data_IF_687876739534
#
_entry.id   IF_687876739534
#
_cell.length_a   1.000
_cell.length_b   1.000
_cell.length_c   1.000
_cell.angle_alpha   90.00
_cell.angle_beta   90.00
_cell.angle_gamma   90.00
#
_symmetry.space_group_name_H-M   'P 1'
#
loop_
_entity.id
_entity.type
_entity.pdbx_description
1 polymer ?
#
# COMPACT_ATOMS: atom_id res chain seq x y z
N UNK A 1 -5.94 7.41 -10.62
CA UNK A 1 -6.42 6.74 -8.84
C UNK A 1 -5.21 7.20 -8.31
N UNK A 2 -5.74 7.07 -7.08
CA UNK A 2 -4.53 7.30 -5.89
C UNK A 2 -4.05 6.19 -5.11
N UNK A 3 -2.61 6.20 -5.23
CA UNK A 3 -1.36 5.86 -4.56
C UNK A 3 -1.26 6.49 -3.00
N UNK A 4 -2.11 5.72 -1.91
CA UNK A 4 -1.87 6.52 -0.63
C UNK A 4 -1.01 5.54 0.26
N UNK A 5 0.46 5.96 0.18
CA UNK A 5 1.39 4.31 1.46
C UNK A 5 2.16 5.51 2.15
N UNK A 6 3.31 4.80 2.64
CA UNK A 6 4.68 5.17 3.24
C UNK A 6 5.67 5.11 2.80
N UNK A 7 6.66 5.17 3.04
CA UNK A 7 7.92 5.15 2.39
C UNK A 7 8.09 4.19 1.01
N UNK A 8 7.87 2.88 1.24
CA UNK A 8 7.54 1.92 0.39
C UNK A 8 6.67 2.43 -1.23
N UNK A 9 5.73 2.98 -1.16
CA UNK A 9 5.05 4.04 -2.00
C UNK A 9 5.50 5.21 -2.70
N UNK A 10 6.53 5.73 -1.67
CA UNK A 10 7.41 7.10 -1.76
C UNK A 10 8.40 7.40 -2.60
N UNK A 11 8.95 6.01 -3.04
CA UNK A 11 10.03 5.83 -3.41
C UNK A 11 11.56 5.82 -2.74
N UNK A 12 11.50 5.81 -1.29
CA UNK A 12 12.43 6.58 -0.46
C UNK A 12 13.28 5.75 -0.66
N UNK A 13 14.77 6.55 -0.79
CA UNK A 13 15.72 6.54 -1.11
C UNK A 13 16.74 6.00 -2.17
N UNK A 14 15.66 6.52 -3.57
CA UNK A 14 16.16 6.24 -4.66
C UNK A 14 15.78 7.42 -5.60
N UNK A 15 15.43 7.98 -6.38
CA UNK A 15 14.69 8.91 -7.55
C UNK A 15 13.44 8.24 -7.85
N UNK A 16 12.47 8.88 -7.49
CA UNK A 16 10.59 8.60 -7.75
C UNK A 16 10.48 8.25 -8.97
N UNK A 17 10.86 8.56 -9.94
CA UNK A 17 10.79 7.48 -11.20
C UNK A 17 11.37 6.32 -11.42
N UNK A 18 12.05 5.82 -10.34
CA UNK A 18 12.58 4.38 -10.69
C UNK A 18 11.75 3.77 -9.59
N UNK A 19 10.85 4.25 -8.73
CA UNK A 19 9.72 3.86 -7.80
C UNK A 19 8.87 2.92 -8.55
N UNK A 20 8.13 1.55 -8.06
CA UNK A 20 6.78 1.15 -8.52
C UNK A 20 5.82 1.93 -8.72
N UNK A 21 5.63 2.59 -7.90
CA UNK A 21 4.22 3.97 -8.46
C UNK A 21 4.71 4.96 -9.60
N UNK A 22 5.68 5.12 -10.28
CA UNK A 22 6.11 5.52 -11.63
C UNK A 22 6.20 4.51 -12.59
N UNK A 23 6.65 3.62 -12.52
CA UNK A 23 6.42 2.32 -13.16
C UNK A 23 5.04 1.65 -13.46
N UNK A 24 4.10 1.81 -12.52
CA UNK A 24 2.12 1.56 -12.73
C UNK A 24 2.05 2.88 -13.50
N UNK A 25 2.70 4.02 -13.16
CA UNK A 25 2.26 4.85 -14.28
C UNK A 25 1.99 4.60 -15.77
N UNK A 26 3.53 4.36 -16.03
CA UNK A 26 4.36 3.96 -17.48
C UNK A 26 3.68 3.14 -17.96
N UNK A 27 3.28 1.92 -17.06
CA UNK A 27 2.36 0.66 -17.75
C UNK A 27 0.96 0.74 -17.74
N UNK A 28 0.05 1.74 -17.08
CA UNK A 28 -1.25 2.33 -17.48
C UNK A 28 -1.57 3.26 -18.70
N UNK A 29 -0.35 3.91 -18.53
CA UNK A 29 -0.13 4.76 -20.01
C UNK A 29 -0.32 3.77 -21.56
N UNK A 30 0.40 3.08 -21.43
CA UNK A 30 -0.10 1.65 -22.33
C UNK A 30 -0.76 0.85 -22.70
N UNK A 31 -1.54 0.41 -20.91
CA UNK A 31 -2.81 -0.72 -20.99
C UNK A 31 -4.12 -0.01 -20.91
N UNK A 32 -4.18 1.34 -20.09
CA UNK A 32 -5.07 1.71 -19.92
C UNK A 32 -4.80 3.33 -19.60
N UNK A 33 -4.91 3.90 -20.56
CA UNK A 33 -5.16 5.56 -20.84
C UNK A 33 -5.92 6.27 -20.20
N UNK A 34 -6.85 5.46 -20.02
CA UNK A 34 -7.97 6.11 -19.32
C UNK A 34 -7.62 6.38 -18.03
N UNK A 35 -6.73 6.01 -17.33
CA UNK A 35 -6.51 5.95 -15.83
C UNK A 35 -5.05 7.08 -15.68
N UNK A 36 -5.18 7.22 -14.89
CA UNK A 36 -3.47 8.24 -14.31
C UNK A 36 -3.50 8.14 -12.96
N UNK A 37 -2.23 8.03 -12.60
CA UNK A 37 -2.03 7.93 -10.97
C UNK A 37 -1.46 9.00 -10.12
N UNK A 38 -2.14 9.43 -9.27
CA UNK A 38 -1.48 10.43 -7.77
C UNK A 38 -0.69 9.73 -7.11
N UNK A 39 0.43 10.19 -6.89
CA UNK A 39 1.12 9.56 -5.62
C UNK A 39 0.87 10.12 -4.15
N UNK A 40 0.18 10.17 -3.14
CA UNK A 40 -0.09 11.06 -1.95
C UNK A 40 1.19 10.23 -0.81
N UNK A 41 1.88 9.39 -1.13
CA UNK A 41 2.29 8.39 0.12
C UNK A 41 3.36 9.39 0.80
N UNK A 42 3.67 9.21 1.91
CA UNK A 42 4.58 9.98 2.76
C UNK A 42 5.71 9.61 3.57
N UNK A 43 6.85 9.03 3.58
CA UNK A 43 7.94 8.24 4.33
C UNK A 43 7.67 8.42 5.50
N UNK A 44 7.58 7.22 6.51
CA UNK A 44 7.12 7.14 7.91
C UNK A 44 5.90 7.41 7.91
N UNK A 45 4.78 7.72 7.41
CA UNK A 45 3.62 7.46 7.67
C UNK A 45 2.38 6.44 8.33
N UNK A 46 2.21 6.74 9.67
CA UNK A 46 1.19 5.82 9.94
C UNK A 46 0.09 6.20 9.77
N UNK A 47 -0.75 5.09 10.27
CA UNK A 47 -2.26 4.55 9.77
C UNK A 47 -2.88 5.94 10.66
N UNK A 48 -2.99 6.57 12.04
CA UNK A 48 -2.89 7.68 12.43
C UNK A 48 -2.83 8.96 11.53
N UNK A 49 -1.68 8.98 10.94
CA UNK A 49 -1.11 10.21 10.04
C UNK A 49 -1.89 10.19 8.97
N UNK A 50 -1.89 8.69 8.20
CA UNK A 50 -2.89 8.70 7.25
C UNK A 50 -4.09 9.50 7.42
N UNK A 51 -5.10 8.36 8.27
CA UNK A 51 -6.79 9.29 8.60
C UNK A 51 -6.68 10.65 8.75
N UNK A 52 -5.58 11.30 9.68
CA UNK A 52 -6.14 12.77 10.18
C UNK A 52 -6.28 13.31 8.30
N UNK A 53 -5.58 12.85 7.49
CA UNK A 53 -5.72 13.46 6.14
C UNK A 53 -6.11 12.92 4.82
N UNK A 54 -6.67 12.15 4.87
CA UNK A 54 -7.35 11.47 4.16
C UNK A 54 -8.66 11.85 3.29
N UNK A 55 -9.32 12.84 3.87
CA UNK A 55 -10.62 13.56 3.21
C UNK A 55 -10.03 14.35 2.83
N UNK A 56 -9.28 15.31 3.21
CA UNK A 56 -8.57 16.68 2.06
C UNK A 56 -7.56 16.19 0.74
N UNK A 57 -7.39 14.48 0.74
CA UNK A 57 -6.88 13.97 -0.39
C UNK A 57 -7.50 13.25 -0.91
N UNK A 58 -8.54 12.94 -0.62
CA UNK A 58 -9.74 12.46 -1.24
C UNK A 58 -10.90 13.76 -2.03
N UNK A 59 -10.84 14.62 -1.00
CA UNK A 59 -11.49 15.58 -2.25
C UNK A 59 -10.79 16.03 -3.15
N UNK A 60 -9.38 16.24 -3.00
CA UNK A 60 -8.54 16.88 -4.32
C UNK A 60 -8.61 15.76 -5.54
N UNK A 61 -8.35 14.46 -5.24
CA UNK A 61 -7.73 13.61 -6.45
C UNK A 61 -9.03 12.76 -7.15
N UNK A 62 -9.77 12.78 -5.77
CA UNK A 62 -11.60 12.17 -6.77
C UNK A 62 -11.49 10.97 -7.04
N UNK A 63 -10.29 10.12 -6.68
CA UNK A 63 -9.59 8.68 -7.10
C UNK A 63 -10.99 7.52 -7.84
N UNK A 64 -11.70 6.97 -8.64
CA UNK A 64 -11.98 6.17 -8.79
C UNK A 64 -11.15 4.79 -7.93
N UNK A 65 -9.92 4.87 -8.01
CA UNK A 65 -9.46 3.39 -6.89
C UNK A 65 -8.40 3.94 -6.25
N UNK A 66 -8.18 3.18 -5.26
CA UNK A 66 -7.48 3.65 -4.31
C UNK A 66 -6.98 2.26 -3.70
N UNK A 67 -5.07 2.97 -3.80
CA UNK A 67 -4.03 1.61 -3.31
C UNK A 67 -3.77 2.20 -2.25
N UNK A 68 -4.33 1.34 -1.02
CA UNK A 68 -3.92 1.29 0.76
C UNK A 68 -2.49 0.75 0.71
N UNK A 69 -1.49 1.29 0.81
CA UNK A 69 -0.36 0.77 1.68
C UNK A 69 -0.07 1.42 2.80
N UNK A 70 -0.45 1.10 4.14
CA UNK A 70 0.29 1.60 5.06
C UNK A 70 -0.53 0.82 6.28
N UNK A 71 0.78 1.17 7.24
CA UNK A 71 0.02 0.02 8.60
C UNK A 71 1.66 -0.37 8.89
N UNK A 72 2.88 -0.66 7.70
CA UNK A 72 4.06 -0.77 8.02
C UNK A 72 4.89 -0.06 9.00
N UNK A 73 4.87 1.14 9.26
CA UNK A 73 5.35 1.99 10.86
C UNK A 73 4.45 1.55 11.89
N UNK A 74 3.23 1.84 11.67
CA UNK A 74 2.63 1.30 13.08
C UNK A 74 3.18 0.13 13.60
N UNK A 75 3.25 -0.78 12.70
CA UNK A 75 4.06 -2.29 13.25
C UNK A 75 5.60 -2.45 13.43
N UNK A 76 6.44 -1.75 12.70
CA UNK A 76 7.60 -1.74 13.00
C UNK A 76 8.21 -0.50 14.12
N UNK A 77 6.73 0.03 14.36
CA UNK A 77 6.73 0.74 16.13
C UNK A 77 6.32 -0.06 17.45
N UNK A 78 6.13 -1.22 17.15
CA UNK A 78 5.09 -2.10 18.16
C UNK A 78 3.83 -0.91 18.41
N UNK A 79 3.47 -0.38 17.58
CA UNK A 79 2.08 0.18 18.04
C UNK A 79 0.44 -0.94 17.83
N UNK A 80 -0.43 -0.66 19.20
CA UNK A 80 -1.31 -1.87 19.04
C UNK A 80 -2.35 -2.08 17.54
N UNK A 81 -2.23 -2.87 17.40
CA UNK A 81 -2.76 -3.73 16.08
C UNK A 81 -3.89 -2.91 16.09
N UNK A 82 -5.06 -3.16 17.15
CA UNK A 82 -6.06 -2.82 17.33
C UNK A 82 -6.52 -1.39 16.79
N UNK A 83 -5.54 -0.06 17.31
CA UNK A 83 -4.85 1.22 16.83
C UNK A 83 -5.50 1.23 15.32
N UNK A 84 -3.90 0.50 14.50
CA UNK A 84 -3.92 0.58 13.27
C UNK A 84 -5.13 -0.51 12.44
N UNK A 85 -5.75 -1.47 12.45
CA UNK A 85 -6.89 -1.67 12.21
C UNK A 85 -7.93 -1.01 12.05
N UNK A 86 -8.19 -0.20 13.27
CA UNK A 86 -9.51 0.79 13.47
C UNK A 86 -9.15 2.17 12.33
N UNK A 87 -7.72 2.75 12.12
CA UNK A 87 -7.61 3.62 11.01
C UNK A 87 -7.80 3.15 10.16
N UNK A 88 -7.01 2.07 9.53
CA UNK A 88 -7.41 1.62 7.89
C UNK A 88 -8.89 1.23 7.35
N UNK A 89 -9.69 0.96 8.98
CA UNK A 89 -11.18 0.65 8.82
C UNK A 89 -11.37 2.03 7.99
N UNK A 90 -11.80 2.96 9.01
CA UNK A 90 -11.67 4.33 8.82
C UNK A 90 -11.39 4.94 7.48
N UNK A 91 -10.11 4.66 7.08
CA UNK A 91 -9.83 5.67 5.57
C UNK A 91 -10.83 4.48 4.26
N UNK A 92 -10.58 3.02 4.79
CA UNK A 92 -11.28 2.54 3.66
C UNK A 92 -13.19 2.64 3.84
N UNK A 93 -13.68 2.81 4.84
CA UNK A 93 -15.03 3.80 5.00
C UNK A 93 -15.29 4.88 3.73
N UNK A 94 -14.15 5.77 4.58
CA UNK A 94 -14.38 7.00 3.36
C UNK A 94 -13.98 7.02 2.36
N UNK A 95 -12.94 6.70 1.61
CA UNK A 95 -12.54 6.49 0.42
C UNK A 95 -13.95 5.42 -0.42
N UNK A 96 -13.88 4.60 -0.08
CA UNK A 96 -15.78 3.94 -0.50
C UNK A 96 -16.59 4.96 -0.31
N UNK A 97 -16.92 5.61 0.58
CA UNK A 97 -17.76 6.88 0.71
C UNK A 97 -17.85 7.27 -0.15
N UNK A 98 -16.71 7.93 -0.84
CA UNK A 98 -16.28 8.72 -2.04
C UNK A 98 -16.48 8.22 -3.45
N UNK A 99 -16.52 6.93 -3.54
CA UNK A 99 -16.62 6.54 -4.63
C UNK A 99 -15.70 5.66 -5.13
N UNK A 100 -14.80 5.09 -4.43
CA UNK A 100 -13.06 4.78 -4.70
C UNK A 100 -13.45 3.24 -3.93
N UNK A 101 -12.74 2.61 -5.39
CA UNK A 101 -12.78 0.84 -4.79
C UNK A 101 -11.14 0.43 -4.34
N UNK A 102 -11.28 0.28 -3.40
CA UNK A 102 -9.97 0.23 -2.41
C UNK A 102 -9.36 -1.39 -2.89
N UNK A 103 -7.96 -1.30 -2.88
CA UNK A 103 -7.19 -2.15 -2.72
C UNK A 103 -6.07 -1.96 -1.47
N UNK A 104 -6.46 -2.66 -0.93
CA UNK A 104 -5.48 -3.10 0.26
C UNK A 104 -4.30 -3.67 0.63
N UNK A 105 -3.44 -2.76 0.83
CA UNK A 105 -2.14 -3.86 0.68
C UNK A 105 -1.32 -4.04 1.73
N UNK A 106 -1.00 -4.97 1.94
CA UNK A 106 -0.94 -5.94 3.35
C UNK A 106 1.01 -6.34 3.55
N UNK A 107 1.25 -6.50 4.57
CA UNK A 107 3.19 -6.38 4.87
C UNK A 107 2.91 -7.56 5.72
N UNK A 108 4.26 -7.76 6.20
CA UNK A 108 4.31 -8.41 7.04
C UNK A 108 5.77 -7.79 7.80
N UNK A 109 5.78 -8.45 9.29
CA UNK A 109 7.26 -8.22 10.41
C UNK A 109 8.16 -8.96 9.99
N UNK A 110 9.53 -8.55 10.33
CA UNK A 110 10.13 -9.30 10.94
C UNK A 110 9.44 -10.26 11.98
N UNK A 111 10.76 -11.39 12.24
CA UNK A 111 10.24 -12.26 13.15
C UNK A 111 11.01 -12.14 14.48
N UNK A 112 11.49 -10.81 14.77
CA UNK A 112 11.97 -10.16 15.89
C UNK A 112 10.83 -9.56 16.78
N UNK A 113 9.51 -9.82 15.96
CA UNK A 113 8.56 -8.91 16.32
C UNK A 113 7.76 -9.56 17.66
N UNK A 114 8.28 -10.92 17.65
CA UNK A 114 7.48 -12.21 18.42
C UNK A 114 5.85 -12.50 17.54
N UNK A 115 6.07 -13.66 17.80
CA UNK A 115 4.69 -14.73 16.81
C UNK A 115 3.72 -14.03 16.95
N UNK A 116 2.80 -13.20 18.13
CA UNK A 116 1.87 -13.22 18.38
C UNK A 116 1.56 -11.99 18.00
N UNK A 117 1.99 -10.64 18.20
CA UNK A 117 2.06 -9.81 17.31
C UNK A 117 2.35 -9.65 15.64
N UNK A 118 3.08 -10.48 15.26
CA UNK A 118 3.02 -10.28 13.91
C UNK A 118 2.26 -10.64 13.45
N UNK A 119 1.35 -12.23 13.65
CA UNK A 119 0.21 -13.16 13.17
C UNK A 119 -1.08 -11.71 13.68
N UNK A 120 -1.09 -11.36 14.70
CA UNK A 120 -2.46 -10.13 14.57
C UNK A 120 -2.30 -9.16 13.54
N UNK A 121 -0.87 -8.87 13.48
CA UNK A 121 -0.90 -7.76 12.35
C UNK A 121 -1.34 -7.78 10.69
N UNK A 122 -1.09 -8.93 10.39
CA UNK A 122 -0.68 -10.10 9.33
C UNK A 122 -2.35 -9.97 9.07
N UNK A 123 -3.18 -10.90 10.21
CA UNK A 123 -4.05 -11.39 10.14
C UNK A 123 -5.37 -9.90 9.94
N UNK A 124 -4.38 -8.51 10.32
CA UNK A 124 -5.59 -7.47 10.64
C UNK A 124 -5.67 -7.09 9.23
N UNK A 125 -4.84 -7.25 7.74
CA UNK A 125 -5.14 -7.15 6.87
C UNK A 125 -6.23 -7.40 5.79
N UNK A 126 -6.06 -9.04 6.29
CA UNK A 126 -6.94 -10.23 5.54
C UNK A 126 -8.42 -9.71 6.12
N UNK A 127 -9.09 -9.51 7.60
CA UNK A 127 -9.80 -9.16 8.17
C UNK A 127 -10.26 -8.23 7.87
N UNK A 128 -9.71 -6.87 7.47
CA UNK A 128 -10.66 -5.51 7.07
C UNK A 128 -10.50 -5.87 5.46
N UNK A 129 -9.70 -6.66 4.77
CA UNK A 129 -10.42 -6.87 3.12
C UNK A 129 -11.69 -7.50 3.39
N UNK A 130 -11.96 -8.66 4.19
CA UNK A 130 -13.04 -9.49 3.89
C UNK A 130 -14.58 -8.68 4.64
N UNK A 131 -13.73 -8.06 5.81
CA UNK A 131 -15.32 -6.75 6.72
C UNK A 131 -15.99 -6.11 5.87
N UNK A 132 -15.04 -5.46 4.43
CA UNK A 132 -15.04 -3.96 3.69
C UNK A 132 -15.05 -4.64 2.44
N UNK A 133 -15.29 -5.95 1.89
CA UNK A 133 -15.26 -6.10 0.91
C UNK A 133 -14.36 -5.49 0.03
N UNK A 134 -12.87 -5.61 -0.23
CA UNK A 134 -11.97 -4.75 -0.82
C UNK A 134 -11.18 -6.06 -1.43
N UNK A 135 -10.69 -5.14 -2.63
CA UNK A 135 -9.69 -6.12 -3.02
C UNK A 135 -8.08 -6.13 -1.76
N UNK A 136 -7.31 -7.42 -2.09
CA UNK A 136 -6.34 -7.91 -1.05
C UNK A 136 -5.47 -7.98 -1.91
N UNK A 137 -4.21 -7.45 -1.82
CA UNK A 137 -2.54 -7.68 -1.87
C UNK A 137 -2.03 -8.22 -0.30
N UNK A 138 -1.86 -9.56 0.34
CA UNK A 138 -1.94 -9.99 1.39
C UNK A 138 -0.18 -9.59 1.44
N UNK A 139 1.08 -9.73 1.12
CA UNK A 139 1.87 -9.12 0.72
C UNK A 139 2.89 -8.46 0.06
N UNK A 140 3.42 -7.17 0.27
CA UNK A 140 3.79 -6.47 -0.90
C UNK A 140 4.91 -6.70 -1.90
N UNK A 141 5.47 -7.63 -0.79
CA UNK A 141 6.91 -7.91 -1.22
C UNK A 141 6.87 -9.40 -1.23
N UNK A 142 5.71 -10.12 -2.11
CA UNK A 142 5.99 -11.66 -1.97
C UNK A 142 6.75 -11.94 -3.16
N UNK A 143 7.88 -12.64 -2.85
CA UNK A 143 8.46 -13.80 -3.40
C UNK A 143 10.06 -13.03 -3.54
N UNK A 144 9.95 -12.11 -2.82
CA UNK A 144 11.42 -11.36 -2.85
C UNK A 144 11.69 -10.77 -0.91
N UNK A 145 10.82 -10.78 -0.26
CA UNK A 145 10.69 -10.36 1.03
C UNK A 145 11.83 -10.74 2.01
N UNK A 146 12.32 -11.95 2.02
CA UNK A 146 13.97 -12.83 2.42
C UNK A 146 15.32 -12.18 1.17
N UNK A 147 15.11 -11.58 0.18
CA UNK A 147 16.19 -11.75 -0.66
C UNK A 147 16.84 -10.42 -0.29
N UNK A 148 17.79 -10.70 0.27
CA UNK A 148 18.63 -9.18 1.31
C UNK A 148 19.61 -8.69 0.05
N UNK A 149 19.50 -8.93 -1.49
CA UNK A 149 20.06 -8.36 -2.52
C UNK A 149 19.30 -7.46 -3.10
N UNK A 150 17.97 -7.28 -2.54
CA UNK A 150 16.73 -6.43 -2.88
C UNK A 150 16.36 -5.21 -2.26
N UNK A 151 17.17 -4.91 -1.27
CA UNK A 151 16.79 -4.61 -0.33
C UNK A 151 18.18 -3.04 0.18
N UNK A 152 17.54 -1.79 -0.13
CA UNK A 152 18.92 -1.19 0.56
C UNK A 152 19.49 -1.29 1.47
N UNK A 153 20.75 -0.79 1.84
CA UNK A 153 21.33 -0.95 3.24
C UNK A 153 20.78 -1.49 4.44
N UNK A 154 19.30 -0.90 4.77
CA UNK A 154 18.71 -0.49 5.43
C UNK A 154 18.09 -1.86 5.70
N UNK A 155 17.90 -2.62 4.78
CA UNK A 155 17.22 -3.96 5.12
C UNK A 155 15.54 -4.24 5.21
N UNK A 156 15.11 -2.51 4.92
CA UNK A 156 13.87 -2.62 5.04
C UNK A 156 13.26 -2.04 3.75
N UNK A 157 13.77 -0.80 3.12
CA UNK A 157 13.25 -0.86 1.43
C UNK A 157 13.93 -1.24 -0.03
N UNK A 158 12.99 -2.10 -0.20
CA UNK A 158 13.51 -2.52 -1.73
C UNK A 158 14.14 -1.50 -1.99
N UNK A 159 15.06 -2.38 -2.72
CA UNK A 159 16.39 -1.28 -4.16
C UNK A 159 15.43 -0.79 -4.90
N UNK A 160 15.89 -0.37 -5.82
CA UNK A 160 15.36 0.43 -7.22
C UNK A 160 15.25 -1.33 -8.24
N UNK A 161 16.52 -2.52 -8.37
CA UNK A 161 16.30 -3.48 -8.40
C UNK A 161 14.95 -4.21 -8.65
N UNK A 162 14.16 -4.31 -7.36
CA UNK A 162 13.06 -4.75 -6.57
C UNK A 162 11.87 -4.30 -7.33
N UNK A 163 11.75 -3.02 -7.64
CA UNK A 163 10.52 -2.05 -7.80
C UNK A 163 9.62 -2.57 -9.51
N UNK A 164 10.00 -3.18 -10.17
CA UNK A 164 9.18 -4.20 -11.17
C UNK A 164 8.65 -5.22 -10.21
N UNK A 165 9.34 -6.09 -9.57
CA UNK A 165 8.38 -6.96 -8.51
C UNK A 165 7.34 -6.71 -7.54
N UNK A 166 7.64 -5.70 -6.69
CA UNK A 166 6.70 -4.86 -6.41
C UNK A 166 5.36 -4.63 -6.89
N UNK A 167 6.01 -3.64 -8.69
CA UNK A 167 4.40 -3.30 -9.44
C UNK A 167 4.20 -4.62 -10.31
N UNK A 168 4.66 -6.04 -10.20
CA UNK A 168 3.85 -7.44 -10.51
C UNK A 168 2.78 -7.49 -9.32
N UNK A 169 3.36 -7.65 -8.47
CA UNK A 169 2.86 -8.08 -7.15
C UNK A 169 1.28 -7.26 -6.97
N UNK A 170 1.63 -5.83 -7.13
CA UNK A 170 0.23 -4.81 -6.86
C UNK A 170 -0.50 -5.22 -7.94
N UNK A 171 0.06 -5.02 -9.52
CA UNK A 171 -0.47 -5.63 -10.43
C UNK A 171 -1.45 -6.07 -10.53
N UNK A 172 -1.32 -7.75 -9.89
CA UNK A 172 -2.59 -8.73 -9.99
C UNK A 172 -3.63 -8.55 -9.33
N UNK A 173 -3.74 -7.89 -7.94
CA UNK A 173 -5.01 -7.78 -7.56
C UNK A 173 -5.82 -5.85 -7.78
N UNK A 174 -4.80 -5.35 -8.85
CA UNK A 174 -5.05 -4.01 -8.95
C UNK A 174 -6.14 -4.51 -10.23
N UNK A 175 -5.23 -5.30 -11.39
CA UNK A 175 -5.90 -5.21 -12.43
C UNK A 175 -8.02 -5.21 -12.33
N UNK A 176 -8.57 -6.62 -12.19
CA UNK A 176 -9.44 -6.73 -11.99
C UNK A 176 -10.92 -5.53 -11.38
N UNK A 177 -9.79 -4.43 -10.51
CA UNK A 177 -10.82 -2.88 -10.14
C UNK A 177 -11.10 -2.23 -11.45
N UNK A 178 -9.90 -2.64 -12.42
CA UNK A 178 -10.42 -1.19 -13.42
C UNK A 178 -11.86 -1.58 -14.03
N UNK A 179 -12.90 -0.60 -14.93
CA UNK A 179 -13.94 -0.33 -15.39
C UNK A 179 -13.28 -1.62 -16.67
N UNK A 180 -14.73 -1.48 -16.68
CA UNK A 180 -14.64 -2.07 -18.86
C UNK A 180 -14.12 -1.27 -19.23
N UNK A 181 -13.42 -1.87 -20.37
CA UNK A 181 -12.88 -0.99 -21.29
C UNK A 181 -14.41 -0.66 -22.24
#
# INVERSE_FOLDING_TARGET
MLVYGDSLSAAYGMPERRGWVALLEERLKRERPDYSVANASISGETTAGGLARIDKVLERERPAILILELGSNDGLRGLPVAAMKKNLAAIIERSQKAGAKVLLVGMRLPPNYGEDYARAFERAFTDLAKSHRTALLPFLLEGFGEKAELFQADRIHPAEAAQPGVLKNVWKPLAPLFGKK
#
